data_IF_946152924461
#
_entry.id   IF_946152924461
#
_cell.length_a   1.000
_cell.length_b   1.000
_cell.length_c   1.000
_cell.angle_alpha   90.00
_cell.angle_beta   90.00
_cell.angle_gamma   90.00
#
_symmetry.space_group_name_H-M   'P 1'
#
loop_
_entity.id
_entity.type
_entity.pdbx_description
1 polymer ?
#
# COMPACT_ATOMS: atom_id res chain seq x y z
N UNK A 1 -19.22 -20.61 6.24
CA UNK A 1 -18.79 -19.17 6.99
C UNK A 1 -18.17 -19.53 8.48
N UNK A 2 -19.34 -20.56 9.19
CA UNK A 2 -18.92 -20.68 10.57
C UNK A 2 -18.00 -21.69 10.53
N UNK A 3 -17.93 -22.67 9.77
CA UNK A 3 -15.92 -23.21 9.64
C UNK A 3 -14.65 -22.21 9.50
N UNK A 4 -15.11 -21.64 8.94
CA UNK A 4 -14.03 -20.34 8.27
C UNK A 4 -13.52 -19.13 9.71
N UNK A 5 -14.83 -19.29 9.98
CA UNK A 5 -14.36 -18.43 11.50
C UNK A 5 -14.09 -19.16 12.66
N UNK A 6 -14.19 -20.78 13.13
CA UNK A 6 -13.72 -21.32 14.24
C UNK A 6 -12.56 -21.29 13.36
N UNK A 7 -11.87 -21.93 12.50
CA UNK A 7 -10.52 -21.49 12.41
C UNK A 7 -9.68 -20.48 12.63
N UNK A 8 -10.41 -19.42 12.22
CA UNK A 8 -9.77 -17.98 12.37
C UNK A 8 -9.37 -17.50 14.20
N UNK A 9 -10.94 -17.88 15.03
CA UNK A 9 -11.11 -17.78 16.43
C UNK A 9 -9.79 -18.71 17.56
N UNK A 10 -9.61 -20.28 16.43
CA UNK A 10 -8.97 -20.95 16.95
C UNK A 10 -6.80 -20.54 16.65
N UNK A 11 -6.63 -20.24 15.52
CA UNK A 11 -5.33 -19.17 14.96
C UNK A 11 -5.16 -18.23 15.60
N UNK A 12 -6.34 -17.23 15.93
CA UNK A 12 -5.99 -15.40 16.72
C UNK A 12 -6.53 -15.31 17.67
N UNK A 13 -6.36 -16.09 18.80
CA UNK A 13 -6.66 -15.93 20.10
C UNK A 13 -8.10 -15.62 20.77
N UNK A 14 -9.12 -16.57 19.71
CA UNK A 14 -10.41 -16.49 20.15
C UNK A 14 -11.32 -14.86 19.88
N UNK A 15 -10.11 -13.85 18.76
CA UNK A 15 -10.35 -12.67 18.32
C UNK A 15 -11.60 -12.79 17.13
N UNK A 16 -13.09 -12.22 17.72
CA UNK A 16 -13.68 -11.94 16.26
C UNK A 16 -13.00 -11.32 15.31
N UNK A 17 -13.58 -11.96 13.96
CA UNK A 17 -13.14 -11.58 12.83
C UNK A 17 -13.45 -9.94 12.55
N UNK A 18 -12.63 -9.06 12.19
CA UNK A 18 -13.01 -7.64 12.83
C UNK A 18 -13.08 -7.32 11.33
N UNK A 19 -13.14 -7.97 10.07
CA UNK A 19 -13.72 -7.98 8.94
C UNK A 19 -15.11 -8.67 8.01
N UNK A 20 -15.95 -9.13 8.93
CA UNK A 20 -17.45 -9.42 8.46
C UNK A 20 -18.14 -8.79 8.08
N UNK A 21 -18.07 -7.17 8.44
CA UNK A 21 -18.96 -6.78 7.47
C UNK A 21 -18.16 -6.68 6.45
N UNK A 22 -17.40 -6.25 5.79
CA UNK A 22 -16.92 -5.92 4.24
C UNK A 22 -17.24 -7.62 3.52
N UNK A 23 -16.79 -8.56 4.04
CA UNK A 23 -17.09 -9.33 3.86
C UNK A 23 -18.59 -9.98 3.29
N UNK A 24 -19.49 -9.72 4.01
CA UNK A 24 -21.05 -9.62 3.71
C UNK A 24 -21.66 -8.86 2.99
N UNK A 25 -20.85 -7.74 2.86
CA UNK A 25 -21.38 -6.92 1.45
C UNK A 25 -20.82 -7.08 0.30
N UNK A 26 -19.64 -7.86 0.04
CA UNK A 26 -18.75 -8.08 -0.97
C UNK A 26 -19.42 -9.15 -1.32
N UNK A 27 -19.13 -10.57 -0.52
CA UNK A 27 -19.73 -11.59 -1.28
C UNK A 27 -20.63 -11.96 -2.58
N UNK A 28 -21.78 -11.20 -2.36
CA UNK A 28 -22.51 -10.99 -3.20
C UNK A 28 -22.60 -9.97 -4.36
N UNK A 29 -21.30 -8.83 -5.08
CA UNK A 29 -20.90 -8.57 -5.68
C UNK A 29 -20.14 -10.10 -7.13
N UNK A 30 -21.11 -9.83 -8.63
CA UNK A 30 -20.94 -10.52 -9.57
C UNK A 30 -19.63 -10.78 -9.67
N UNK A 31 -18.16 -10.32 -9.57
CA UNK A 31 -16.98 -10.51 -9.25
C UNK A 31 -16.56 -11.78 -8.57
N UNK A 32 -17.40 -12.09 -7.32
CA UNK A 32 -17.34 -12.99 -6.76
C UNK A 32 -18.18 -13.81 -6.39
N UNK A 33 -19.50 -14.01 -6.94
CA UNK A 33 -20.31 -14.99 -7.70
C UNK A 33 -20.12 -15.82 -8.19
N UNK A 34 -19.29 -15.11 -9.46
CA UNK A 34 -18.88 -16.34 -10.17
C UNK A 34 -17.67 -17.63 -9.80
N UNK A 35 -17.35 -16.63 -9.15
CA UNK A 35 -15.82 -17.80 -8.81
C UNK A 35 -16.68 -19.26 -7.76
N UNK A 36 -17.71 -19.16 -6.86
CA UNK A 36 -18.01 -19.70 -6.04
C UNK A 36 -18.57 -20.93 -6.89
N UNK A 37 -19.99 -20.34 -8.11
CA UNK A 37 -20.13 -21.43 -8.80
C UNK A 37 -19.36 -22.34 -9.70
N UNK A 38 -18.48 -21.58 -9.84
CA UNK A 38 -17.18 -22.21 -10.80
C UNK A 38 -16.88 -23.59 -10.04
N UNK A 39 -16.33 -23.59 -8.69
CA UNK A 39 -15.50 -24.51 -7.82
C UNK A 39 -16.66 -25.77 -7.89
N UNK A 40 -17.94 -25.24 -7.75
CA UNK A 40 -18.77 -26.92 -7.96
C UNK A 40 -18.87 -27.22 -9.31
N UNK A 41 -18.21 -26.36 -9.96
CA UNK A 41 -18.10 -27.40 -11.49
C UNK A 41 -17.07 -27.49 -12.17
N UNK A 42 -15.85 -27.75 -11.46
CA UNK A 42 -14.61 -27.85 -11.36
C UNK A 42 -14.40 -29.41 -12.78
N UNK A 43 -14.36 -29.02 -13.60
CA UNK A 43 -13.63 -30.31 -14.57
C UNK A 43 -12.55 -30.91 -14.57
N UNK A 44 -12.02 -30.30 -13.71
CA UNK A 44 -10.50 -31.24 -13.27
C UNK A 44 -10.08 -31.37 -11.65
N UNK A 45 -10.63 -32.52 -11.55
CA UNK A 45 -10.36 -33.42 -10.79
C UNK A 45 -10.92 -34.94 -11.20
N UNK A 46 -10.36 -35.09 -12.33
CA UNK A 46 -10.32 -36.77 -12.55
C UNK A 46 -9.01 -37.23 -12.41
N UNK A 47 -8.20 -37.47 -11.59
CA UNK A 47 -6.97 -38.50 -11.11
C UNK A 47 -7.73 -39.59 -10.57
N UNK A 48 -8.72 -40.69 -11.27
CA UNK A 48 -8.77 -41.79 -10.62
C UNK A 48 -7.76 -42.56 -9.96
N UNK A 49 -7.25 -43.30 -9.15
CA UNK A 49 -6.29 -44.03 -8.16
C UNK A 49 -5.71 -44.79 -9.53
N UNK A 50 -5.47 -44.62 -10.59
CA UNK A 50 -5.12 -45.78 -11.85
C UNK A 50 -4.53 -45.21 -13.09
N UNK A 51 -4.64 -43.53 -12.65
CA UNK A 51 -3.58 -42.72 -13.86
C UNK A 51 -3.78 -43.12 -15.12
N UNK A 52 -5.00 -43.72 -16.04
CA UNK A 52 -4.78 -44.10 -17.23
C UNK A 52 -6.01 -42.88 -18.33
N UNK A 53 -5.33 -42.47 -19.28
CA UNK A 53 -6.14 -41.32 -20.27
C UNK A 53 -7.17 -42.47 -20.93
N UNK A 54 -8.60 -42.03 -21.07
CA UNK A 54 -9.42 -42.78 -21.89
C UNK A 54 -9.16 -41.67 -23.46
N UNK A 55 -8.28 -42.78 -24.16
CA UNK A 55 -8.38 -42.34 -25.41
C UNK A 55 -9.32 -42.81 -26.13
N UNK A 56 -10.45 -42.48 -26.35
CA UNK A 56 -11.44 -42.68 -27.82
C UNK A 56 -11.70 -42.05 -28.20
N UNK A 57 -10.94 -41.70 -29.68
CA UNK A 57 -11.39 -42.50 -31.07
C UNK A 57 -12.57 -41.44 -31.96
N UNK A 58 -12.07 -40.92 -32.70
CA UNK A 58 -12.75 -40.23 -33.93
C UNK A 58 -13.78 -40.76 -34.48
N UNK A 59 -14.78 -40.60 -34.22
CA UNK A 59 -15.74 -41.24 -35.62
C UNK A 59 -16.57 -39.83 -36.59
N UNK A 60 -16.03 -39.84 -37.85
CA UNK A 60 -16.48 -39.08 -38.89
C UNK A 60 -17.81 -39.76 -39.08
N UNK A 61 -19.02 -39.04 -39.25
CA UNK A 61 -19.79 -39.57 -39.27
C UNK A 61 -20.61 -38.34 -40.12
N UNK A 62 -20.62 -38.27 -41.73
CA UNK A 62 -21.84 -37.77 -42.21
C UNK A 62 -23.47 -37.63 -41.98
N UNK A 63 -23.55 -36.31 -42.37
CA UNK A 63 -25.03 -36.08 -42.94
C UNK A 63 -25.53 -34.64 -43.01
N UNK A 64 -25.76 -33.96 -44.03
CA UNK A 64 -26.47 -33.04 -44.15
C UNK A 64 -27.82 -32.06 -43.63
N UNK A 65 -27.38 -30.46 -43.96
CA UNK A 65 -28.26 -30.07 -43.48
C UNK A 65 -28.41 -29.44 -42.55
N UNK A 66 -27.79 -27.79 -42.38
CA UNK A 66 -28.11 -26.80 -42.01
C UNK A 66 -27.04 -25.72 -42.14
N UNK A 67 -27.81 -24.37 -42.35
CA UNK A 67 -27.12 -22.97 -43.10
C UNK A 67 -25.43 -23.00 -42.94
N UNK A 68 -24.90 -22.62 -43.55
CA UNK A 68 -23.41 -22.32 -43.75
C UNK A 68 -23.29 -20.69 -43.63
N UNK A 69 -23.52 -20.88 -42.05
CA UNK A 69 -23.38 -19.24 -41.39
C UNK A 69 -21.74 -19.04 -41.19
N UNK A 70 -21.36 -18.34 -42.84
CA UNK A 70 -19.71 -18.15 -43.16
C UNK A 70 -19.24 -17.19 -41.94
N UNK A 71 -18.70 -18.23 -41.05
CA UNK A 71 -17.58 -17.86 -40.04
C UNK A 71 -16.85 -16.55 -40.01
N UNK A 72 -16.56 -14.99 -39.00
CA UNK A 72 -15.88 -14.34 -39.28
C UNK A 72 -14.70 -14.39 -39.30
N UNK A 73 -13.80 -13.79 -40.73
CA UNK A 73 -12.62 -14.18 -41.22
C UNK A 73 -11.62 -13.62 -39.83
N UNK A 74 -11.18 -14.85 -39.87
CA UNK A 74 -10.09 -15.19 -38.70
C UNK A 74 -8.82 -13.65 -37.90
N UNK A 75 -8.94 -13.26 -36.84
CA UNK A 75 -8.89 -12.73 -36.66
C UNK A 75 -7.05 -12.13 -37.38
N UNK A 76 -6.00 -13.09 -37.76
CA UNK A 76 -4.74 -12.92 -38.60
C UNK A 76 -5.27 -11.82 -39.64
N UNK A 77 -6.54 -12.14 -40.43
CA UNK A 77 -6.67 -11.60 -41.91
C UNK A 77 -7.16 -10.09 -41.59
N UNK A 78 -8.03 -10.20 -40.75
CA UNK A 78 -8.23 -8.68 -40.10
C UNK A 78 -7.68 -7.79 -39.64
N UNK A 79 -6.24 -8.50 -38.84
CA UNK A 79 -5.18 -7.48 -38.56
C UNK A 79 -4.64 -6.78 -39.71
N UNK A 80 -4.71 -8.32 -40.79
CA UNK A 80 -3.39 -7.72 -41.84
C UNK A 80 -4.37 -6.39 -42.85
N UNK A 81 -5.83 -6.52 -42.97
CA UNK A 81 -6.58 -5.29 -43.58
C UNK A 81 -6.39 -3.88 -43.03
N UNK A 82 -6.15 -4.18 -41.21
CA UNK A 82 -6.21 -3.05 -40.42
C UNK A 82 -4.74 -2.54 -40.55
N UNK A 83 -4.12 -3.04 -40.96
CA UNK A 83 -2.49 -2.63 -40.90
C UNK A 83 -2.12 -1.89 -42.23
N UNK A 84 -2.82 -2.29 -43.39
CA UNK A 84 -2.56 -1.88 -44.38
C UNK A 84 -3.23 -0.50 -44.85
N UNK A 85 -3.71 -0.10 -44.31
CA UNK A 85 -4.41 1.16 -44.35
C UNK A 85 -3.61 2.08 -43.90
N UNK A 86 -2.85 3.51 -44.26
CA UNK A 86 -1.77 3.83 -43.55
C UNK A 86 -2.58 4.77 -42.15
N UNK A 87 -1.38 4.79 -41.65
CA UNK A 87 -1.91 5.05 -40.11
C UNK A 87 -1.88 6.82 -40.10
N UNK A 88 -2.71 7.39 -40.90
CA UNK A 88 -3.30 8.90 -40.07
C UNK A 88 -4.19 8.20 -38.62
N UNK A 89 -3.21 8.40 -37.79
CA UNK A 89 -3.44 8.46 -36.32
C UNK A 89 -5.28 9.20 -36.34
N UNK A 90 -6.44 8.45 -36.67
CA UNK A 90 -7.64 9.63 -36.18
C UNK A 90 -7.76 9.43 -34.87
N UNK A 91 -8.24 10.71 -34.53
CA UNK A 91 -8.25 10.53 -32.85
C UNK A 91 -8.88 9.50 -32.37
N UNK A 92 -8.26 8.89 -31.21
CA UNK A 92 -9.14 8.19 -30.67
C UNK A 92 -10.24 8.39 -30.14
N UNK A 93 -11.74 7.72 -30.45
CA UNK A 93 -12.66 8.44 -29.64
C UNK A 93 -12.75 9.09 -28.22
N UNK A 94 -11.84 8.30 -27.71
CA UNK A 94 -11.57 8.82 -26.36
C UNK A 94 -11.52 10.01 -25.80
N UNK A 95 -10.56 10.96 -27.31
CA UNK A 95 -9.91 11.92 -26.89
C UNK A 95 -8.48 11.64 -25.81
N UNK A 96 -7.39 12.49 -25.80
CA UNK A 96 -6.11 12.25 -25.41
C UNK A 96 -6.78 13.43 -24.03
N UNK A 97 -7.70 13.61 -23.65
CA UNK A 97 -8.18 14.15 -22.57
C UNK A 97 -8.42 13.00 -21.37
N UNK A 98 -7.58 13.19 -20.21
CA UNK A 98 -7.85 11.99 -18.91
C UNK A 98 -9.47 12.46 -18.23
N UNK A 99 -9.26 10.78 -17.36
CA UNK A 99 -10.98 10.98 -17.27
C UNK A 99 -10.89 11.58 -16.45
N UNK A 100 -12.18 12.47 -16.03
CA UNK A 100 -12.57 13.17 -14.66
C UNK A 100 -12.04 12.23 -13.64
N UNK A 101 -11.78 11.23 -13.10
CA UNK A 101 -11.69 10.50 -11.93
C UNK A 101 -10.23 10.38 -11.85
N UNK A 102 -9.62 10.28 -13.41
CA UNK A 102 -7.88 10.23 -13.21
C UNK A 102 -7.63 11.70 -12.99
N UNK A 103 -8.20 12.73 -13.38
CA UNK A 103 -8.08 13.82 -12.95
C UNK A 103 -8.05 14.29 -10.93
N UNK A 104 -9.41 13.90 -10.96
CA UNK A 104 -9.53 13.94 -9.05
C UNK A 104 -8.46 13.02 -8.69
N UNK A 105 -7.94 11.60 -9.03
CA UNK A 105 -7.33 11.23 -8.11
C UNK A 105 -5.63 11.78 -8.23
N UNK A 106 -5.30 12.18 -9.47
CA UNK A 106 -4.21 13.00 -9.31
C UNK A 106 -4.26 14.43 -8.25
N UNK A 107 -5.27 15.04 -8.60
CA UNK A 107 -5.41 15.95 -7.55
C UNK A 107 -5.19 15.56 -6.03
N UNK A 108 -6.21 14.88 -5.58
CA UNK A 108 -5.95 14.45 -4.39
C UNK A 108 -4.72 13.86 -4.04
N UNK A 109 -3.82 13.28 -4.82
CA UNK A 109 -2.84 12.40 -4.89
C UNK A 109 -1.36 13.86 -4.35
N UNK A 110 -1.54 14.95 -4.88
CA UNK A 110 -1.15 16.31 -4.66
C UNK A 110 -1.46 16.60 -3.78
N UNK A 111 -2.38 16.78 -3.14
CA UNK A 111 -3.14 17.61 -1.69
C UNK A 111 -2.55 16.05 -0.68
N UNK A 112 -2.52 15.31 -1.22
CA UNK A 112 -1.91 14.42 -0.06
C UNK A 112 -0.29 14.51 -0.15
N UNK A 113 0.65 14.70 -0.69
CA UNK A 113 1.67 15.05 -0.36
C UNK A 113 1.97 16.41 -0.25
N UNK A 114 1.31 17.53 -0.34
CA UNK A 114 1.54 18.75 0.19
C UNK A 114 1.17 18.56 1.82
N UNK A 115 0.45 17.86 2.36
CA UNK A 115 -0.22 17.64 3.74
C UNK A 115 0.89 17.45 4.42
N UNK A 116 1.44 15.68 3.77
CA UNK A 116 3.00 14.98 4.32
C UNK A 116 3.63 16.15 4.36
N UNK A 117 4.02 16.68 3.75
CA UNK A 117 5.57 17.48 3.66
C UNK A 117 5.04 18.50 4.80
N UNK A 118 3.82 19.18 4.87
CA UNK A 118 3.64 20.45 5.59
C UNK A 118 3.92 19.35 7.16
N UNK A 119 3.04 18.67 6.97
CA UNK A 119 3.64 17.59 8.95
C UNK A 119 4.75 17.65 9.03
N UNK A 120 5.37 17.09 7.86
CA UNK A 120 7.33 16.35 7.93
C UNK A 120 7.90 17.65 8.45
N UNK A 121 7.52 18.97 7.84
CA UNK A 121 8.30 20.18 8.57
C UNK A 121 8.03 20.48 9.54
N UNK A 122 6.73 20.48 10.20
CA UNK A 122 5.97 20.96 11.36
C UNK A 122 6.15 19.87 12.87
N UNK A 123 6.58 18.80 11.97
CA UNK A 123 7.59 17.92 13.02
C UNK A 123 8.74 18.15 13.32
N UNK A 124 9.56 18.52 12.62
CA UNK A 124 11.18 18.61 12.26
C UNK A 124 11.59 20.10 13.21
N UNK A 125 10.32 20.84 12.96
CA UNK A 125 10.45 22.27 13.49
C UNK A 125 10.21 22.73 14.93
N UNK A 126 9.44 21.55 15.17
CA UNK A 126 8.84 21.05 16.66
C UNK A 126 10.19 20.37 17.18
N UNK A 127 10.34 19.40 16.78
CA UNK A 127 11.69 19.17 17.46
C UNK A 127 13.03 19.63 17.73
N UNK A 128 13.07 20.51 16.78
CA UNK A 128 14.29 21.78 16.55
C UNK A 128 14.02 22.62 17.67
N UNK A 129 12.82 23.16 17.76
CA UNK A 129 12.52 23.96 19.00
C UNK A 129 12.58 23.08 20.01
N UNK A 130 12.60 21.50 20.55
CA UNK A 130 12.13 21.56 21.80
C UNK A 130 13.75 21.58 21.96
N UNK A 131 14.91 21.18 21.06
CA UNK A 131 15.90 20.91 21.42
C UNK A 131 16.95 22.19 21.82
N UNK A 132 16.35 23.70 20.77
CA UNK A 132 16.86 24.72 21.39
C UNK A 132 16.40 25.41 22.95
N UNK A 133 15.05 25.10 23.10
CA UNK A 133 14.44 24.95 24.47
C UNK A 133 15.06 24.12 25.57
N UNK A 134 15.74 22.90 25.21
CA UNK A 134 16.88 22.38 26.04
C UNK A 134 18.23 23.39 26.25
N UNK A 135 18.43 23.52 25.60
CA UNK A 135 19.74 23.75 25.29
C UNK A 135 19.65 25.14 25.60
N UNK A 136 18.17 26.23 25.82
CA UNK A 136 18.34 27.24 26.55
C UNK A 136 18.17 27.20 28.20
N UNK A 137 17.46 25.91 28.32
CA UNK A 137 17.06 25.40 30.06
C UNK A 137 18.78 25.65 30.68
N UNK A 138 19.34 25.03 29.55
CA UNK A 138 21.00 24.33 29.91
C UNK A 138 21.59 25.71 30.12
N UNK A 139 21.65 26.68 29.57
CA UNK A 139 22.23 27.87 29.63
C UNK A 139 22.54 28.94 30.36
N UNK A 140 20.85 29.19 30.88
CA UNK A 140 20.15 29.72 32.17
C UNK A 140 21.05 29.11 33.37
N UNK A 141 20.72 27.84 33.59
CA UNK A 141 21.33 27.05 34.61
C UNK A 141 22.93 27.29 34.71
N UNK A 142 23.98 27.38 33.74
CA UNK A 142 25.33 27.63 33.37
C UNK A 142 25.35 29.05 34.24
N UNK A 143 24.40 30.51 33.17
CA UNK A 143 24.54 31.65 33.96
C UNK A 143 24.40 31.76 35.44
N UNK A 144 23.25 31.29 35.83
CA UNK A 144 23.15 30.90 37.28
C UNK A 144 24.11 30.46 37.84
N UNK A 145 24.80 29.33 37.70
CA UNK A 145 25.82 29.02 38.55
C UNK A 145 27.32 29.52 38.48
N UNK A 146 27.39 30.64 37.51
CA UNK A 146 28.24 31.27 37.11
C UNK A 146 28.57 32.68 38.11
N UNK A 147 27.00 33.04 38.54
CA UNK A 147 27.07 34.34 39.00
C UNK A 147 26.88 34.13 40.63
N UNK A 148 26.73 32.59 41.07
CA UNK A 148 27.02 32.46 42.38
C UNK A 148 28.08 32.49 43.12
N UNK A 149 28.20 33.29 44.41
CA UNK A 149 29.11 33.43 44.97
C UNK A 149 30.13 32.26 45.47
N UNK A 150 31.05 31.75 44.94
CA UNK A 150 31.90 30.88 45.40
C UNK A 150 33.47 31.37 46.80
N UNK A 151 33.49 32.24 47.22
CA UNK A 151 34.18 32.95 48.16
C UNK A 151 33.93 32.33 49.39
N UNK A 152 32.64 31.18 49.65
CA UNK A 152 32.70 30.68 50.84
C UNK A 152 33.06 29.08 50.74
N UNK A 153 33.38 28.70 49.52
CA UNK A 153 33.22 27.23 49.28
C UNK A 153 34.39 26.89 49.93
N UNK A 154 34.48 25.08 50.24
CA UNK A 154 35.87 24.77 50.36
C UNK A 154 36.59 24.14 49.65
N UNK A 155 37.53 23.64 49.63
CA UNK A 155 38.13 23.41 48.23
C UNK A 155 37.87 22.19 47.44
N UNK A 156 37.20 21.20 47.93
CA UNK A 156 36.11 20.04 47.36
C UNK A 156 35.07 20.86 46.79
N UNK A 157 34.26 21.09 47.44
CA UNK A 157 33.31 22.13 47.14
C UNK A 157 33.39 22.69 44.93
N UNK A 158 34.29 23.95 45.58
CA UNK A 158 34.60 25.06 44.39
C UNK A 158 35.49 23.75 43.41
N UNK A 159 36.31 22.51 43.63
CA UNK A 159 36.41 21.79 42.42
C UNK A 159 35.25 21.53 41.52
N UNK A 160 33.86 20.83 42.50
CA UNK A 160 32.66 20.28 41.71
C UNK A 160 32.25 21.92 41.17
N UNK A 161 31.91 22.62 41.86
CA UNK A 161 31.39 23.85 41.10
C UNK A 161 32.20 23.99 39.50
N UNK A 162 33.38 24.06 39.38
CA UNK A 162 34.24 24.35 38.68
C UNK A 162 34.00 23.42 37.37
N UNK A 163 34.19 22.02 37.82
CA UNK A 163 33.67 20.46 36.78
C UNK A 163 32.52 20.61 36.44
N UNK A 164 31.13 21.09 37.06
CA UNK A 164 29.91 21.58 36.57
C UNK A 164 30.17 22.50 35.52
N UNK A 165 30.56 23.78 36.13
CA UNK A 165 30.90 24.59 34.46
C UNK A 165 31.22 24.13 33.42
N UNK A 166 32.19 23.34 33.60
CA UNK A 166 33.36 23.00 32.44
C UNK A 166 32.37 21.52 31.53
N UNK A 167 31.38 20.90 32.50
CA UNK A 167 30.84 20.24 31.63
C UNK A 167 29.56 21.21 31.07
N UNK A 168 29.13 21.75 31.46
CA UNK A 168 27.75 22.40 30.92
C UNK A 168 28.05 23.21 29.66
N UNK A 169 29.13 23.95 30.04
CA UNK A 169 30.51 24.53 28.80
C UNK A 169 30.13 23.57 27.31
N UNK A 170 30.93 22.67 28.02
CA UNK A 170 30.81 21.41 26.64
C UNK A 170 30.01 21.10 26.45
N UNK A 171 28.65 20.71 27.28
CA UNK A 171 27.45 20.49 26.69
C UNK A 171 26.69 21.27 25.61
N UNK A 172 27.34 22.93 26.08
CA UNK A 172 26.57 23.66 25.08
C UNK A 172 26.82 23.99 23.73
N UNK A 173 28.30 23.45 23.43
CA UNK A 173 29.53 23.92 23.01
C UNK A 173 29.21 22.56 21.61
N UNK A 174 28.94 21.63 22.18
CA UNK A 174 28.91 20.26 21.42
C UNK A 174 27.30 19.96 20.70
N UNK A 175 26.53 20.51 21.49
CA UNK A 175 24.89 21.06 20.60
C UNK A 175 24.66 22.35 19.32
#
# INVERSE_FOLDING_TARGET
MEKAHALYKSENNDKTFTLEYMWRELKDQPKWRLILEEDSKNKRTKISESGAYTSSSNQETEEETSRKEKRPEGQKKAKVKLKGKGKKHAPSPLGDQPSQDFVLLNEAVKLRAEAVLKSTEATTKSAEAKKEQTRMEKYQTYLKLLDKDAANFNDVKLKRHEAILEKLATELAEE
#
